data_IF_701049837565
#
_entry.id   IF_701049837565
#
_cell.length_a   1.000
_cell.length_b   1.000
_cell.length_c   1.000
_cell.angle_alpha   90.00
_cell.angle_beta   90.00
_cell.angle_gamma   90.00
#
_symmetry.space_group_name_H-M   'P 1'
#
loop_
_entity.id
_entity.type
_entity.pdbx_description
1 polymer ?
#
# COMPACT_ATOMS: atom_id res chain seq x y z
N UNK A 1 12.29 -37.02 10.29
CA UNK A 1 12.96 -36.96 9.39
C UNK A 1 13.48 -35.80 9.29
N UNK A 2 14.66 -35.35 8.75
CA UNK A 2 15.53 -34.40 9.00
C UNK A 2 15.02 -33.30 7.85
N UNK A 3 14.80 -32.12 8.03
CA UNK A 3 14.68 -30.81 7.42
C UNK A 3 14.85 -30.81 5.99
N UNK A 4 16.07 -30.69 5.93
CA UNK A 4 16.88 -31.00 4.57
C UNK A 4 15.73 -31.95 3.59
N UNK A 5 15.62 -33.16 4.25
CA UNK A 5 15.60 -34.36 3.51
C UNK A 5 13.98 -34.13 2.89
N UNK A 6 13.27 -33.84 4.34
CA UNK A 6 11.56 -33.05 3.63
C UNK A 6 11.77 -32.37 2.81
N UNK A 7 12.29 -30.99 2.56
CA UNK A 7 12.41 -30.24 1.80
C UNK A 7 12.58 -30.37 0.36
N UNK A 8 13.66 -31.60 0.25
CA UNK A 8 14.35 -32.08 -0.90
C UNK A 8 13.41 -32.86 -1.71
N UNK A 9 12.50 -34.08 -0.86
CA UNK A 9 11.81 -34.95 -1.41
C UNK A 9 10.65 -34.14 -1.70
N UNK A 10 10.03 -32.79 -1.22
CA UNK A 10 8.89 -32.25 -1.58
C UNK A 10 9.36 -31.66 -3.07
N UNK A 11 10.16 -30.95 -3.06
CA UNK A 11 10.79 -30.35 -4.32
C UNK A 11 11.14 -31.48 -5.28
N UNK A 12 11.45 -32.52 -5.36
CA UNK A 12 11.13 -34.25 -5.85
C UNK A 12 10.06 -34.06 -6.61
N UNK A 13 8.67 -34.05 -6.10
CA UNK A 13 7.38 -34.34 -6.23
C UNK A 13 6.69 -33.13 -6.53
N UNK A 14 6.94 -31.73 -6.61
CA UNK A 14 7.43 -30.62 -7.40
C UNK A 14 7.24 -30.53 -8.70
N UNK A 15 8.85 -31.48 -9.21
CA UNK A 15 9.48 -31.75 -10.39
C UNK A 15 8.66 -32.61 -10.90
N UNK A 16 8.44 -34.08 -10.52
CA UNK A 16 6.98 -34.51 -10.58
C UNK A 16 5.93 -34.30 -11.56
N UNK A 17 5.30 -33.27 -10.82
CA UNK A 17 4.15 -32.79 -11.39
C UNK A 17 4.24 -32.02 -12.59
N UNK A 18 5.18 -31.27 -12.74
CA UNK A 18 5.51 -30.26 -13.64
C UNK A 18 6.14 -30.85 -14.95
N UNK A 19 6.87 -32.42 -14.67
CA UNK A 19 6.37 -33.15 -15.57
C UNK A 19 5.61 -34.22 -16.58
N UNK A 20 4.21 -33.63 -15.94
CA UNK A 20 2.67 -33.80 -16.24
C UNK A 20 2.65 -35.73 -15.62
N UNK A 21 2.92 -35.73 -14.77
CA UNK A 21 2.74 -36.87 -14.17
C UNK A 21 1.28 -37.03 -13.65
N UNK A 22 0.62 -37.57 -13.77
CA UNK A 22 -1.29 -37.81 -13.40
C UNK A 22 -1.52 -37.21 -11.88
N UNK A 23 -1.63 -36.71 -11.16
CA UNK A 23 -2.34 -36.14 -9.91
C UNK A 23 -2.54 -36.66 -9.29
N UNK A 24 -3.73 -37.78 -10.05
CA UNK A 24 -4.25 -39.20 -9.12
C UNK A 24 -3.27 -39.93 -7.93
N UNK A 25 -2.26 -40.20 -9.03
CA UNK A 25 -1.24 -41.25 -8.64
C UNK A 25 -0.22 -40.49 -7.87
N UNK A 26 -0.15 -39.27 -7.78
CA UNK A 26 0.93 -38.85 -6.88
C UNK A 26 0.23 -38.37 -5.40
N UNK A 27 -1.18 -38.09 -5.45
CA UNK A 27 -2.06 -37.63 -4.43
C UNK A 27 -1.73 -38.27 -3.23
N UNK A 28 -1.48 -39.62 -3.10
CA UNK A 28 -0.92 -40.57 -1.59
C UNK A 28 0.48 -40.36 -1.58
N UNK A 29 1.23 -40.28 -2.49
CA UNK A 29 2.56 -39.44 -1.79
C UNK A 29 2.66 -38.23 -1.21
N UNK A 30 1.73 -37.30 -1.83
CA UNK A 30 2.01 -35.66 -1.50
C UNK A 30 1.21 -35.91 0.08
N UNK A 31 0.13 -36.69 0.10
CA UNK A 31 -0.58 -36.79 1.22
C UNK A 31 0.34 -37.18 2.48
N UNK A 32 1.45 -38.58 2.25
CA UNK A 32 1.89 -38.91 2.81
C UNK A 32 3.36 -37.84 3.35
N UNK A 33 4.00 -37.27 2.54
CA UNK A 33 5.07 -36.33 2.93
C UNK A 33 4.41 -34.87 3.21
N UNK A 34 3.36 -34.47 3.23
CA UNK A 34 2.58 -33.54 3.91
C UNK A 34 2.27 -33.50 4.92
N UNK A 35 2.42 -34.65 5.12
CA UNK A 35 1.92 -35.26 6.86
C UNK A 35 3.19 -34.52 8.35
N UNK A 36 4.40 -34.06 6.94
CA UNK A 36 5.32 -34.20 8.36
C UNK A 36 5.89 -32.71 7.61
N UNK A 37 5.19 -31.72 6.64
CA UNK A 37 5.74 -31.03 6.32
C UNK A 37 4.93 -29.44 6.65
N UNK A 38 5.53 -28.45 7.51
CA UNK A 38 4.95 -27.19 7.64
C UNK A 38 4.70 -26.14 6.47
N UNK A 39 3.86 -25.11 6.80
CA UNK A 39 3.55 -24.33 5.94
C UNK A 39 4.39 -23.47 5.21
N UNK A 40 5.81 -23.46 6.50
CA UNK A 40 7.16 -22.60 6.21
C UNK A 40 7.66 -23.23 4.99
N UNK A 41 8.10 -24.61 4.98
CA UNK A 41 8.65 -25.63 4.35
C UNK A 41 8.36 -25.74 2.80
N UNK A 42 6.80 -25.21 2.77
CA UNK A 42 6.08 -25.12 1.30
C UNK A 42 6.29 -23.91 0.81
N UNK A 43 6.54 -22.94 1.37
CA UNK A 43 6.79 -21.59 1.28
C UNK A 43 8.47 -21.46 0.47
N UNK A 44 9.35 -22.23 1.47
CA UNK A 44 10.17 -22.31 1.04
C UNK A 44 11.05 -22.93 0.20
N UNK A 45 10.19 -24.22 -0.38
CA UNK A 45 10.48 -25.17 -1.47
C UNK A 45 9.89 -24.50 -2.67
N UNK A 46 9.09 -23.55 -2.90
CA UNK A 46 7.98 -22.71 -4.07
C UNK A 46 9.03 -21.80 -4.15
N UNK A 47 10.09 -20.64 -3.16
CA UNK A 47 10.75 -19.67 -4.03
C UNK A 47 12.13 -20.81 -4.51
N UNK A 48 12.70 -21.69 -3.57
CA UNK A 48 13.46 -22.44 -4.11
C UNK A 48 13.72 -23.14 -6.20
N UNK A 49 11.90 -23.67 -6.17
CA UNK A 49 11.86 -24.05 -7.08
C UNK A 49 11.52 -22.94 -8.45
N UNK A 50 11.35 -21.89 -8.33
CA UNK A 50 10.89 -20.66 -8.92
C UNK A 50 12.48 -20.10 -9.21
N UNK A 51 14.01 -20.01 -8.05
CA UNK A 51 14.97 -20.02 -8.32
C UNK A 51 15.56 -20.67 -9.50
N UNK A 52 15.70 -21.77 -9.58
CA UNK A 52 15.73 -23.14 -10.32
C UNK A 52 15.08 -22.55 -11.64
N UNK A 53 14.02 -21.78 -11.75
CA UNK A 53 13.79 -21.24 -13.48
C UNK A 53 12.73 -21.56 -13.87
N UNK A 54 11.68 -22.82 -12.81
CA UNK A 54 10.26 -22.81 -12.95
C UNK A 54 9.12 -21.45 -12.80
N UNK A 55 8.69 -21.50 -13.99
CA UNK A 55 7.93 -19.83 -13.90
C UNK A 55 6.57 -20.13 -12.68
N UNK A 56 6.28 -18.91 -11.84
CA UNK A 56 5.52 -18.48 -11.12
C UNK A 56 4.18 -19.18 -11.39
N UNK A 57 3.51 -19.37 -12.90
CA UNK A 57 2.19 -19.05 -13.06
C UNK A 57 2.31 -20.91 -13.11
N UNK A 58 3.16 -21.75 -13.29
CA UNK A 58 2.75 -23.21 -13.11
C UNK A 58 3.43 -23.39 -11.66
N UNK A 59 3.62 -22.69 -10.54
CA UNK A 59 3.77 -23.17 -8.98
C UNK A 59 2.19 -22.78 -8.91
N UNK A 60 1.85 -21.92 -9.12
CA UNK A 60 0.60 -21.28 -8.57
C UNK A 60 -0.39 -23.11 -9.26
N UNK A 61 -0.49 -23.13 -10.22
CA UNK A 61 -1.39 -24.09 -11.21
C UNK A 61 -1.45 -25.13 -10.17
N UNK A 62 0.10 -25.85 -9.65
CA UNK A 62 0.48 -27.40 -8.86
C UNK A 62 -0.03 -26.84 -7.32
N UNK A 63 -0.15 -25.42 -6.81
CA UNK A 63 -0.05 -25.00 -5.25
C UNK A 63 -2.09 -25.60 -5.21
N UNK A 64 -2.22 -24.93 -6.41
CA UNK A 64 -4.30 -24.75 -6.23
C UNK A 64 -4.53 -26.12 -5.45
N UNK A 65 -3.59 -27.33 -6.17
CA UNK A 65 -4.52 -29.17 -6.45
C UNK A 65 -3.90 -29.38 -4.65
N UNK A 66 -2.46 -29.14 -4.22
CA UNK A 66 -2.15 -29.37 -2.94
C UNK A 66 -2.87 -28.97 -2.24
N UNK A 67 -3.14 -27.64 -2.00
CA UNK A 67 -4.43 -26.98 -0.99
C UNK A 67 -5.62 -27.85 -0.65
N UNK A 68 -6.14 -28.10 -1.85
CA UNK A 68 -7.59 -28.87 -1.74
C UNK A 68 -7.06 -29.93 -0.77
N UNK A 69 -5.88 -30.75 -1.15
CA UNK A 69 -5.35 -31.51 -0.04
C UNK A 69 -5.10 -31.53 1.71
N UNK A 70 -4.44 -30.37 1.68
CA UNK A 70 -4.13 -29.68 2.69
C UNK A 70 -5.16 -29.15 3.98
N UNK A 71 -6.15 -28.67 2.79
CA UNK A 71 -7.46 -28.06 3.57
C UNK A 71 -8.20 -29.26 5.03
N UNK A 72 -7.94 -30.92 4.61
CA UNK A 72 -8.10 -31.72 5.40
C UNK A 72 -7.35 -31.48 6.78
N UNK A 73 -5.78 -31.26 6.59
CA UNK A 73 -4.68 -31.56 7.86
C UNK A 73 -4.37 -30.08 8.41
N UNK A 74 -4.44 -28.87 7.84
CA UNK A 74 -3.99 -27.67 8.36
C UNK A 74 -5.39 -26.98 9.20
N UNK A 75 -6.31 -28.17 9.39
CA UNK A 75 -7.22 -27.62 10.62
C UNK A 75 -7.29 -27.85 12.03
N UNK A 76 -6.27 -28.46 12.07
CA UNK A 76 -6.07 -28.62 13.46
C UNK A 76 -4.74 -27.61 13.96
N UNK A 77 -4.98 -26.84 15.11
CA UNK A 77 -4.39 -26.41 15.56
C UNK A 77 -4.21 -24.61 15.36
N UNK A 78 -5.64 -23.70 15.47
CA UNK A 78 -5.34 -22.39 15.46
C UNK A 78 -5.64 -21.88 17.00
N UNK A 79 -4.29 -21.09 17.07
CA UNK A 79 -3.84 -20.76 18.30
C UNK A 79 -5.32 -19.23 18.30
N UNK A 80 -6.08 -19.29 19.06
CA UNK A 80 -6.76 -18.14 18.86
C UNK A 80 -6.08 -16.95 19.44
N UNK A 81 -5.84 -15.85 18.62
CA UNK A 81 -4.98 -14.97 18.63
C UNK A 81 -6.22 -13.31 19.36
N UNK A 82 -5.70 -12.75 20.08
CA UNK A 82 -6.25 -11.50 20.44
C UNK A 82 -6.85 -10.72 19.37
N UNK A 83 -7.55 -10.23 19.48
CA UNK A 83 -8.55 -9.35 18.50
C UNK A 83 -7.74 -8.00 17.97
N UNK A 84 -6.80 -7.59 18.38
CA UNK A 84 -6.02 -6.89 18.78
C UNK A 84 -4.95 -6.57 18.11
N UNK A 85 -4.21 -7.95 17.72
CA UNK A 85 -3.66 -8.33 17.22
C UNK A 85 -3.56 -8.40 16.16
N UNK A 86 -2.47 -7.88 15.25
CA UNK A 86 -2.68 -7.32 13.53
C UNK A 86 -3.04 -8.46 12.63
N UNK A 87 -2.63 -9.65 12.70
CA UNK A 87 -3.30 -10.67 12.03
C UNK A 87 -4.24 -11.56 12.70
N UNK A 88 -4.86 -11.15 14.18
CA UNK A 88 -6.11 -11.59 14.34
C UNK A 88 -7.32 -10.43 14.06
N UNK A 89 -6.73 -9.19 13.79
CA UNK A 89 -7.59 -8.40 12.72
C UNK A 89 -8.14 -9.18 11.35
N UNK A 90 -6.80 -9.36 10.50
CA UNK A 90 -7.16 -9.83 8.87
C UNK A 90 -7.78 -11.40 9.01
N UNK A 91 -7.67 -11.82 10.30
CA UNK A 91 -9.07 -13.12 10.23
C UNK A 91 -10.01 -13.01 10.64
N UNK A 92 -10.65 -11.94 11.69
CA UNK A 92 -11.81 -11.51 11.70
C UNK A 92 -12.53 -11.31 10.02
N UNK A 93 -11.82 -10.45 9.72
CA UNK A 93 -11.78 -9.60 8.46
C UNK A 93 -12.14 -11.29 7.60
N UNK A 94 -11.82 -11.88 7.11
CA UNK A 94 -12.02 -13.44 6.33
C UNK A 94 -12.95 -14.02 6.41
N UNK A 95 -13.08 -14.03 8.20
CA UNK A 95 -14.44 -14.86 8.10
C UNK A 95 -15.96 -13.48 7.63
N UNK A 96 -15.69 -12.44 8.29
CA UNK A 96 -16.41 -11.84 7.79
C UNK A 96 -16.97 -11.62 6.42
N UNK A 97 -15.79 -11.16 5.51
CA UNK A 97 -15.82 -11.42 3.88
C UNK A 97 -16.24 -12.88 3.54
N UNK A 98 -16.34 -13.57 4.10
CA UNK A 98 -16.39 -14.98 3.57
C UNK A 98 -18.02 -15.43 3.74
N UNK A 99 -18.23 -14.58 4.88
CA UNK A 99 -19.79 -14.48 5.25
C UNK A 99 -20.57 -14.05 4.17
N UNK A 100 -20.43 -13.14 4.28
CA UNK A 100 -20.85 -11.71 3.12
C UNK A 100 -20.92 -12.30 1.87
N UNK A 101 -19.52 -13.38 1.32
CA UNK A 101 -19.69 -13.71 0.24
C UNK A 101 -20.71 -14.92 -0.54
N UNK A 102 -20.63 -15.77 0.76
CA UNK A 102 -21.60 -16.80 0.62
C UNK A 102 -23.07 -16.52 0.54
N UNK A 103 -23.47 -15.14 1.74
CA UNK A 103 -24.32 -14.34 1.91
C UNK A 103 -25.11 -14.31 0.30
N UNK A 104 -24.03 -13.66 -0.70
CA UNK A 104 -24.16 -12.89 -1.88
C UNK A 104 -24.82 -14.03 -2.80
N UNK A 105 -24.06 -14.78 -2.30
CA UNK A 105 -24.44 -16.32 -3.79
C UNK A 105 -25.83 -16.85 -3.20
N UNK A 106 -26.12 -16.85 -1.65
CA UNK A 106 -27.70 -17.57 -1.94
C UNK A 106 -28.73 -16.16 -2.39
N UNK A 107 -28.18 -15.16 -2.17
CA UNK A 107 -29.71 -14.03 -2.26
C UNK A 107 -29.49 -14.04 -3.72
N UNK A 108 -28.14 -14.05 -4.72
CA UNK A 108 -28.63 -13.98 -6.12
C UNK A 108 -29.23 -14.99 -6.56
N UNK A 109 -28.62 -16.58 -5.80
CA UNK A 109 -29.37 -17.54 -6.78
C UNK A 109 -30.86 -17.55 -6.33
N UNK A 110 -31.69 -16.62 -5.14
CA UNK A 110 -33.02 -16.27 -5.25
C UNK A 110 -33.64 -15.64 -5.82
N UNK A 111 -32.77 -14.80 -6.82
CA UNK A 111 -33.42 -13.76 -7.68
C UNK A 111 -33.77 -14.32 -8.61
N UNK A 112 -33.98 -15.57 -9.07
CA UNK A 112 -34.67 -16.26 -9.98
C UNK A 112 -36.22 -16.84 -9.87
N UNK A 113 -36.60 -16.88 -8.48
CA UNK A 113 -37.23 -17.22 -7.69
C UNK A 113 -38.68 -16.21 -7.58
N UNK A 114 -37.84 -15.04 -6.97
CA UNK A 114 -38.95 -14.06 -6.44
C UNK A 114 -37.86 -12.77 -6.76
N UNK A 115 -38.12 -11.82 -7.22
CA UNK A 115 -37.81 -10.59 -7.28
C UNK A 115 -38.52 -9.78 -6.16
N UNK A 116 -37.42 -9.32 -5.25
CA UNK A 116 -38.13 -8.43 -4.15
C UNK A 116 -36.96 -7.19 -3.98
N UNK A 117 -37.49 -5.97 -3.74
CA UNK A 117 -36.77 -4.69 -3.54
C UNK A 117 -35.41 -4.98 -2.31
N UNK A 118 -36.16 -5.49 -1.07
CA UNK A 118 -35.43 -5.65 -0.02
C UNK A 118 -33.83 -6.91 -0.55
N UNK A 119 -34.45 -7.35 -1.77
CA UNK A 119 -33.10 -8.28 -1.89
C UNK A 119 -31.61 -7.54 -2.31
N UNK A 120 -32.52 -7.03 -3.43
CA UNK A 120 -31.38 -5.75 -4.17
C UNK A 120 -30.74 -4.55 -2.46
N UNK A 121 -31.33 -3.81 -2.09
CA UNK A 121 -30.98 -3.53 -1.10
C UNK A 121 -29.67 -4.25 -0.33
N UNK A 122 -30.19 -5.87 0.20
CA UNK A 122 -28.93 -6.60 0.90
C UNK A 122 -28.16 -6.73 0.14
N UNK A 123 -28.03 -6.95 -1.43
CA UNK A 123 -27.08 -7.18 -2.31
C UNK A 123 -26.33 -5.82 -2.63
N UNK A 124 -26.88 -4.73 -2.51
CA UNK A 124 -26.20 -3.61 -2.76
C UNK A 124 -25.35 -3.07 -1.56
N UNK A 125 -26.04 -3.40 -0.38
CA UNK A 125 -25.50 -3.40 1.68
C UNK A 125 -23.91 -4.34 1.50
N UNK A 126 -24.33 -5.27 1.03
CA UNK A 126 -23.06 -6.21 0.52
C UNK A 126 -21.74 -5.31 -0.67
N UNK A 127 -22.18 -4.84 -1.07
CA UNK A 127 -21.32 -4.25 -2.17
C UNK A 127 -20.18 -3.37 -1.47
N UNK A 128 -21.13 -2.38 -0.75
CA UNK A 128 -20.39 -1.13 -0.20
C UNK A 128 -19.31 -1.73 0.61
N UNK A 129 -20.15 -2.94 1.65
CA UNK A 129 -18.60 -3.70 2.59
C UNK A 129 -17.57 -4.16 1.26
N UNK A 130 -17.97 -5.21 0.49
CA UNK A 130 -16.42 -5.37 -0.66
C UNK A 130 -15.98 -3.90 -1.60
N UNK A 131 -16.60 -2.92 -1.09
CA UNK A 131 -15.85 -1.65 -1.42
C UNK A 131 -14.87 -1.31 -0.50
N UNK A 132 -15.41 -1.35 0.77
CA UNK A 132 -14.47 -0.98 1.95
C UNK A 132 -13.52 -2.11 2.20
N UNK A 133 -13.92 -3.28 1.97
CA UNK A 133 -12.64 -4.25 2.18
C UNK A 133 -11.21 -3.96 1.34
N UNK A 134 -11.44 -3.38 0.23
CA UNK A 134 -10.16 -2.76 -0.13
C UNK A 134 -8.98 -2.94 1.20
N UNK A 135 -9.19 -1.80 1.90
CA UNK A 135 -8.42 -1.54 3.01
C UNK A 135 -7.83 -2.56 3.90
N UNK A 136 -8.37 -4.14 3.41
CA UNK A 136 -8.03 -5.23 4.26
C UNK A 136 -7.02 -5.40 3.21
N UNK A 137 -6.61 -5.50 1.83
CA UNK A 137 -5.64 -6.25 0.96
C UNK A 137 -4.67 -4.50 0.96
N UNK A 138 -5.03 -3.05 1.15
CA UNK A 138 -4.03 -2.20 1.56
C UNK A 138 -3.46 -2.90 2.21
N UNK A 139 -3.37 -2.74 3.63
CA UNK A 139 -2.59 -3.19 5.01
C UNK A 139 -1.76 -4.49 4.81
N UNK A 140 -2.52 -5.23 3.80
CA UNK A 140 -1.65 -6.60 3.77
C UNK A 140 -0.40 -5.92 2.80
N UNK A 141 -0.64 -5.50 1.73
CA UNK A 141 0.19 -5.23 0.55
C UNK A 141 1.24 -4.17 0.46
N UNK A 142 0.85 -3.27 1.73
CA UNK A 142 1.48 -1.59 1.86
C UNK A 142 2.32 -2.22 2.87
N UNK A 143 2.24 -2.70 3.84
CA UNK A 143 2.50 -3.00 5.56
C UNK A 143 2.66 -4.05 6.02
N UNK A 144 2.18 -5.10 5.86
CA UNK A 144 2.83 -6.46 6.49
C UNK A 144 3.66 -7.36 5.39
N UNK A 145 3.13 -7.02 3.87
CA UNK A 145 4.06 -7.77 2.96
C UNK A 145 5.71 -7.39 2.90
N UNK A 146 5.94 -5.89 3.21
CA UNK A 146 6.87 -5.57 3.36
C UNK A 146 7.82 -5.97 4.21
N UNK A 147 7.25 -6.33 5.73
CA UNK A 147 8.16 -6.63 6.63
C UNK A 147 8.33 -8.34 6.49
N UNK A 148 7.41 -9.57 5.72
CA UNK A 148 7.52 -10.48 5.37
C UNK A 148 8.89 -10.65 4.42
N UNK A 149 9.22 -9.91 3.37
CA UNK A 149 10.11 -9.46 2.72
C UNK A 149 11.34 -8.83 3.26
N UNK A 150 11.50 -8.26 4.30
CA UNK A 150 12.42 -8.37 4.89
C UNK A 150 13.24 -9.31 5.66
N UNK A 151 12.16 -9.99 6.35
CA UNK A 151 12.57 -11.25 6.69
C UNK A 151 13.27 -12.31 5.64
N UNK A 152 12.83 -11.90 4.22
CA UNK A 152 13.55 -12.87 3.33
C UNK A 152 12.39 -13.72 2.81
N UNK A 153 11.12 -13.53 3.12
CA UNK A 153 9.77 -14.18 2.57
C UNK A 153 9.14 -13.08 1.30
N UNK A 154 9.79 -13.62 0.13
CA UNK A 154 9.55 -12.87 -0.60
C UNK A 154 8.17 -13.47 -2.04
N UNK A 155 8.56 -14.58 -2.15
CA UNK A 155 7.54 -15.30 -3.34
C UNK A 155 6.09 -15.17 -2.67
N UNK A 156 5.49 -15.86 -1.46
CA UNK A 156 4.06 -15.47 -1.22
C UNK A 156 3.69 -14.40 -1.52
N UNK A 157 4.22 -13.42 -1.03
CA UNK A 157 3.51 -12.08 -1.02
C UNK A 157 3.32 -11.32 -2.34
N UNK A 158 4.06 -11.80 -2.95
CA UNK A 158 3.85 -11.61 -4.84
C UNK A 158 2.74 -12.51 -5.34
N UNK A 159 2.55 -13.54 -4.86
CA UNK A 159 1.48 -14.58 -5.21
C UNK A 159 0.20 -14.08 -5.03
N UNK A 160 -0.12 -13.39 -3.47
CA UNK A 160 -0.80 -13.08 -3.09
C UNK A 160 -1.33 -12.12 -3.43
N UNK A 161 -0.64 -11.06 -3.70
CA UNK A 161 -0.89 -9.34 -4.89
C UNK A 161 -1.63 -9.90 -5.90
N UNK A 162 -0.96 -10.73 -6.55
CA UNK A 162 -1.50 -11.12 -7.91
C UNK A 162 -2.80 -12.02 -7.93
N UNK A 163 -3.05 -12.47 -7.10
CA UNK A 163 -4.70 -13.39 -6.26
C UNK A 163 -5.62 -12.27 -6.06
N UNK A 164 -4.98 -11.23 -5.22
CA UNK A 164 -5.50 -9.79 -4.74
C UNK A 164 -6.47 -8.78 -5.90
N UNK A 165 -5.67 -8.74 -7.18
CA UNK A 165 -5.65 -8.07 -8.67
C UNK A 165 -6.73 -8.80 -9.42
N UNK A 166 -6.70 -10.20 -9.18
CA UNK A 166 -7.85 -10.65 -9.49
C UNK A 166 -9.06 -10.80 -8.95
N UNK A 167 -8.95 -10.83 -7.44
CA UNK A 167 -10.44 -10.70 -6.49
C UNK A 167 -10.78 -9.35 -7.29
N UNK A 168 -9.51 -7.95 -6.98
CA UNK A 168 -10.37 -6.69 -7.33
C UNK A 168 -11.25 -6.69 -8.75
N UNK A 169 -10.65 -7.43 -10.24
CA UNK A 169 -11.42 -7.87 -11.24
C UNK A 169 -12.60 -8.42 -11.15
N UNK A 170 -12.61 -9.56 -10.57
CA UNK A 170 -14.13 -9.78 -10.39
C UNK A 170 -15.07 -8.98 -9.32
N UNK A 171 -14.75 -8.29 -8.36
CA UNK A 171 -15.78 -7.44 -7.73
C UNK A 171 -15.87 -6.33 -8.60
N UNK A 172 -15.13 -5.38 -9.47
CA UNK A 172 -15.50 -4.50 -10.75
C UNK A 172 -16.62 -5.48 -11.34
N UNK A 173 -16.50 -6.52 -12.11
CA UNK A 173 -17.49 -7.39 -12.44
C UNK A 173 -18.58 -7.49 -11.82
N UNK A 174 -18.99 -7.64 -10.69
CA UNK A 174 -19.79 -7.98 -9.80
C UNK A 174 -20.53 -6.41 -9.78
N UNK A 175 -19.73 -5.24 -9.44
CA UNK A 175 -20.38 -4.34 -9.31
C UNK A 175 -20.99 -3.64 -10.65
N UNK A 176 -20.42 -4.13 -12.20
CA UNK A 176 -20.75 -3.86 -13.47
C UNK A 176 -22.57 -4.34 -13.43
N UNK A 177 -22.14 -6.00 -13.57
CA UNK A 177 -23.42 -6.54 -13.19
C UNK A 177 -24.82 -6.20 -12.30
N UNK A 178 -24.18 -5.83 -10.81
CA UNK A 178 -25.27 -4.66 -10.06
C UNK A 178 -25.98 -3.61 -11.13
N UNK A 179 -25.08 -2.45 -11.45
CA UNK A 179 -25.82 -1.54 -11.95
C UNK A 179 -26.34 -2.04 -12.95
N UNK A 180 -26.12 -3.51 -14.25
CA UNK A 180 -26.86 -3.42 -14.81
C UNK A 180 -28.32 -4.09 -14.58
N UNK A 181 -28.14 -4.64 -13.43
CA UNK A 181 -29.42 -6.00 -12.69
C UNK A 181 -28.88 -7.04 -13.88
N UNK A 182 -28.08 -7.12 -14.44
CA UNK A 182 -28.08 -8.93 -14.90
C UNK A 182 -27.73 -9.98 -14.04
N UNK A 183 -29.02 -10.19 -13.58
CA UNK A 183 -29.41 -11.59 -12.72
C UNK A 183 -28.53 -12.56 -13.02
N UNK A 184 -28.12 -13.28 -14.27
CA UNK A 184 -26.89 -14.64 -14.72
C UNK A 184 -25.86 -13.69 -14.45
N UNK A 185 -25.62 -12.62 -14.75
CA UNK A 185 -23.60 -12.54 -14.66
C UNK A 185 -23.87 -12.13 -13.14
N UNK A 186 -24.70 -11.71 -12.32
CA UNK A 186 -24.10 -11.28 -10.81
C UNK A 186 -24.45 -12.68 -10.37
N UNK A 187 -24.82 -14.00 -10.95
CA UNK A 187 -24.66 -15.18 -10.09
C UNK A 187 -23.45 -15.84 -10.63
N UNK A 188 -22.59 -15.58 -11.81
CA UNK A 188 -21.50 -16.42 -12.12
C UNK A 188 -20.79 -15.61 -11.37
N UNK A 189 -20.54 -14.14 -10.85
CA UNK A 189 -19.67 -13.48 -10.43
C UNK A 189 -19.43 -13.39 -9.09
N UNK A 190 -20.61 -13.89 -8.30
CA UNK A 190 -20.78 -14.01 -6.83
C UNK A 190 -20.14 -15.16 -6.86
N UNK A 191 -20.16 -15.99 -7.27
CA UNK A 191 -19.66 -17.85 -7.08
C UNK A 191 -18.06 -17.65 -7.42
N UNK A 192 -17.37 -16.61 -8.35
CA UNK A 192 -16.50 -16.75 -8.88
C UNK A 192 -15.71 -16.04 -7.56
N UNK A 193 -16.53 -14.87 -7.00
CA UNK A 193 -16.13 -14.13 -5.79
C UNK A 193 -15.74 -15.18 -4.51
N UNK A 194 -17.01 -16.11 -4.46
CA UNK A 194 -16.59 -16.94 -3.18
C UNK A 194 -15.46 -17.69 -2.94
N UNK A 195 -15.32 -18.49 -4.22
CA UNK A 195 -14.03 -19.15 -4.73
C UNK A 195 -13.00 -18.85 -4.90
N UNK A 196 -12.98 -17.61 -5.28
CA UNK A 196 -11.02 -17.05 -5.42
C UNK A 196 -11.13 -15.93 -3.51
N UNK A 197 -12.57 -15.79 -2.64
CA UNK A 197 -11.64 -15.49 -1.78
C UNK A 197 -11.45 -16.66 -0.44
N UNK A 198 -12.31 -17.46 -1.10
CA UNK A 198 -12.70 -18.73 -0.22
C UNK A 198 -10.60 -20.12 -0.54
N UNK A 199 -10.48 -19.75 -1.75
CA UNK A 199 -8.87 -20.48 -1.86
C UNK A 199 -7.65 -19.15 -1.58
N UNK A 200 -8.05 -17.82 -1.45
CA UNK A 200 -7.11 -16.95 -1.18
C UNK A 200 -6.61 -16.84 0.46
N UNK A 201 -7.57 -16.74 1.38
CA UNK A 201 -7.71 -16.56 2.62
C UNK A 201 -7.47 -17.72 3.29
N UNK A 202 -7.82 -19.15 2.74
CA UNK A 202 -7.24 -19.92 3.07
C UNK A 202 -5.69 -20.40 2.86
N UNK A 203 -4.86 -20.07 2.01
CA UNK A 203 -3.44 -19.94 1.72
C UNK A 203 -2.70 -19.09 2.74
N UNK A 204 -3.74 -17.55 3.31
CA UNK A 204 -3.12 -16.80 4.11
C UNK A 204 -3.26 -17.28 5.43
N UNK A 205 -4.57 -17.69 5.50
CA UNK A 205 -4.31 -18.10 7.16
C UNK A 205 -3.91 -19.58 7.39
N UNK A 206 -3.52 -20.34 6.74
CA UNK A 206 -2.77 -21.82 6.62
C UNK A 206 -1.59 -21.51 6.57
N UNK A 207 -0.97 -20.67 5.62
CA UNK A 207 0.49 -20.60 5.46
C UNK A 207 0.88 -18.95 5.59
N UNK A 208 0.87 -18.29 4.87
CA UNK A 208 1.11 -16.95 5.06
C UNK A 208 1.53 -16.19 6.55
N UNK A 209 0.38 -16.67 7.71
CA UNK A 209 0.41 -15.94 8.79
C UNK A 209 0.70 -16.49 9.25
N UNK A 210 0.87 -18.24 9.66
CA UNK A 210 1.33 -18.68 10.91
C UNK A 210 3.12 -18.32 10.03
N UNK A 211 3.50 -18.38 9.21
CA UNK A 211 5.14 -17.93 8.59
C UNK A 211 5.54 -16.39 9.05
N UNK A 212 4.36 -15.53 9.13
CA UNK A 212 4.39 -14.11 9.76
C UNK A 212 4.72 -14.04 11.35
N UNK A 213 3.53 -15.02 12.44
CA UNK A 213 4.01 -14.96 13.26
C UNK A 213 5.55 -15.29 13.66
N UNK A 214 6.11 -16.66 13.10
CA UNK A 214 7.33 -16.98 13.58
C UNK A 214 8.46 -16.15 13.44
N UNK A 215 8.60 -15.27 12.08
CA UNK A 215 9.35 -14.80 11.56
C UNK A 215 9.29 -13.19 11.96
N UNK A 216 8.40 -12.22 12.34
CA UNK A 216 7.72 -11.14 12.87
C UNK A 216 8.30 -11.29 14.01
N UNK A 217 8.53 -9.90 15.03
CA UNK A 217 8.98 -9.80 15.86
C UNK A 217 7.78 -8.32 16.49
N UNK A 218 7.62 -9.03 17.54
CA UNK A 218 6.48 -8.42 19.19
C UNK A 218 6.42 -7.08 18.90
N UNK A 219 7.93 -6.44 18.17
CA UNK A 219 8.38 -5.08 18.45
C UNK A 219 7.45 -4.26 16.44
N UNK A 220 8.28 -5.06 16.01
CA UNK A 220 7.79 -4.82 14.26
C UNK A 220 5.88 -4.80 14.31
N UNK A 221 5.45 -6.24 15.20
CA UNK A 221 4.29 -6.07 14.90
C UNK A 221 3.45 -4.95 15.50
N UNK A 222 3.70 -4.30 16.56
CA UNK A 222 3.48 -2.76 16.85
C UNK A 222 3.85 -1.77 15.93
N UNK A 223 4.86 -1.65 15.02
CA UNK A 223 4.51 -0.99 13.83
C UNK A 223 3.84 -1.26 13.07
N UNK A 224 3.41 -2.68 12.14
CA UNK A 224 2.36 -3.06 11.60
C UNK A 224 0.74 -2.60 12.26
N UNK A 225 0.57 -2.87 13.63
CA UNK A 225 -0.57 -2.18 13.70
C UNK A 225 -0.57 -0.89 13.81
N UNK A 226 0.44 0.00 13.69
CA UNK A 226 0.15 1.61 13.47
C UNK A 226 0.55 1.84 12.10
N UNK A 227 0.62 1.00 11.43
CA UNK A 227 0.55 1.39 9.64
C UNK A 227 -0.72 1.06 9.18
N UNK A 228 -1.23 -0.28 9.88
CA UNK A 228 -2.48 -0.54 9.82
C UNK A 228 -3.55 0.56 10.34
N UNK A 229 -3.35 1.28 11.42
CA UNK A 229 -4.40 2.56 11.41
C UNK A 229 -4.17 3.56 10.42
N UNK A 230 -3.20 4.05 10.26
CA UNK A 230 -2.68 4.84 8.75
C UNK A 230 -3.33 4.65 7.57
N UNK A 231 -3.95 3.22 7.46
CA UNK A 231 -4.88 3.10 6.57
C UNK A 231 -6.07 3.07 6.25
N UNK A 232 -6.33 2.60 7.89
CA UNK A 232 -7.41 2.29 8.27
C UNK A 232 -8.05 0.99 8.56
N UNK A 233 -8.86 0.81 8.82
CA UNK A 233 -9.64 -0.41 9.13
C UNK A 233 -11.16 -0.90 8.29
N UNK A 234 -11.49 -1.88 7.88
CA UNK A 234 -12.93 -2.06 7.46
C UNK A 234 -14.02 -1.84 8.06
N UNK A 235 -15.39 -1.41 7.68
CA UNK A 235 -16.49 -1.13 8.63
C UNK A 235 -16.88 -2.52 9.98
N UNK A 236 -16.76 -3.63 8.78
CA UNK A 236 -16.84 -4.37 10.01
C UNK A 236 -15.86 -5.01 10.57
N UNK A 237 -14.70 -4.51 11.17
CA UNK A 237 -13.68 -4.77 11.36
C UNK A 237 -13.85 -4.36 13.27
N UNK A 238 -14.20 -5.15 13.97
CA UNK A 238 -14.44 -4.46 15.29
C UNK A 238 -13.05 -4.73 16.36
N UNK A 239 -12.84 -3.00 15.88
CA UNK A 239 -11.58 -2.61 16.88
C UNK A 239 -12.20 -1.29 17.35
N UNK A 240 -12.02 -1.43 18.94
CA UNK A 240 -12.16 -0.32 19.74
C UNK A 240 -10.50 0.49 19.21
N UNK A 241 -11.14 1.71 19.53
CA UNK A 241 -10.30 2.60 19.03
C UNK A 241 -9.34 2.82 20.65
N UNK A 242 -8.52 2.07 20.77
CA UNK A 242 -7.60 2.56 22.09
C UNK A 242 -6.31 4.15 21.60
N UNK A 243 -7.33 4.93 22.56
CA UNK A 243 -6.33 5.88 22.61
C UNK A 243 -5.57 6.07 23.51
N UNK A 244 -4.00 4.75 22.68
CA UNK A 244 -2.79 4.39 23.35
C UNK A 244 -1.76 5.62 23.39
N UNK A 245 -0.99 6.22 24.79
CA UNK A 245 -0.66 6.99 24.85
C UNK A 245 0.66 7.11 24.27
N UNK A 246 1.63 7.87 23.83
CA UNK A 246 2.82 8.08 23.37
C UNK A 246 3.75 7.50 24.35
N UNK A 247 4.12 6.14 24.54
CA UNK A 247 5.49 5.80 24.10
C UNK A 247 6.41 6.46 23.63
N UNK A 248 7.14 7.24 23.97
CA UNK A 248 8.22 8.13 23.37
C UNK A 248 9.64 6.88 23.87
N UNK A 249 9.59 5.96 22.52
CA UNK A 249 10.91 5.12 22.77
C UNK A 249 12.07 5.98 22.21
N UNK A 250 13.04 6.68 22.69
CA UNK A 250 14.27 7.43 22.50
C UNK A 250 14.47 6.66 21.53
N UNK A 251 14.41 7.39 20.34
CA UNK A 251 15.02 6.46 19.06
C UNK A 251 16.61 7.21 19.07
N UNK A 252 17.94 5.96 18.54
CA UNK A 252 18.84 6.78 18.74
C UNK A 252 19.15 6.97 17.05
N UNK A 253 19.95 8.23 17.82
CA UNK A 253 20.43 8.98 16.62
C UNK A 253 21.40 8.91 16.00
N UNK A 254 21.58 8.08 14.96
CA UNK A 254 22.68 7.89 14.26
C UNK A 254 22.82 8.91 13.54
N UNK A 255 24.87 8.94 13.85
CA UNK A 255 25.12 10.49 13.68
C UNK A 255 25.08 11.19 12.17
N UNK A 256 24.98 11.83 11.55
CA UNK A 256 24.38 12.53 10.46
C UNK A 256 23.52 12.17 9.06
N UNK A 257 22.42 11.27 10.30
CA UNK A 257 20.94 11.33 9.49
C UNK A 257 19.86 12.52 10.03
N UNK A 258 18.92 13.19 8.88
CA UNK A 258 18.20 13.18 9.38
C UNK A 258 16.92 12.39 9.56
N UNK A 259 16.07 12.48 10.65
CA UNK A 259 15.25 11.44 10.32
C UNK A 259 13.58 12.21 10.30
N UNK A 260 12.82 12.46 9.68
CA UNK A 260 11.80 12.62 9.46
C UNK A 260 10.24 11.54 9.63
N UNK A 261 9.53 12.18 9.55
CA UNK A 261 8.33 10.96 10.15
C UNK A 261 7.72 10.03 9.42
N UNK A 262 8.12 10.20 7.91
CA UNK A 262 8.21 9.54 6.74
C UNK A 262 9.59 8.77 6.20
N UNK A 263 10.27 8.62 6.65
CA UNK A 263 11.74 8.01 6.31
C UNK A 263 12.94 8.64 6.72
N UNK A 264 13.68 8.80 5.98
CA UNK A 264 15.49 9.40 6.88
C UNK A 264 16.15 9.80 5.71
N UNK A 265 17.01 11.06 5.68
CA UNK A 265 17.68 10.74 4.71
C UNK A 265 19.14 11.64 4.95
N UNK A 266 20.30 11.23 4.58
CA UNK A 266 21.70 12.02 4.76
C UNK A 266 21.70 13.11 4.22
N UNK A 267 22.77 13.98 4.55
CA UNK A 267 22.56 15.63 4.10
C UNK A 267 23.13 15.78 2.71
N UNK A 268 23.66 14.72 1.78
CA UNK A 268 23.54 14.59 0.75
C UNK A 268 22.72 14.38 -0.51
N UNK A 269 21.58 13.75 0.42
CA UNK A 269 20.95 12.77 -0.23
C UNK A 269 19.83 13.92 -0.22
N UNK A 270 19.21 14.32 0.93
CA UNK A 270 18.47 15.77 0.69
C UNK A 270 18.52 16.99 0.13
N UNK A 271 19.82 17.16 0.15
CA UNK A 271 20.69 18.13 -0.94
C UNK A 271 20.31 18.12 -2.11
N UNK A 272 20.40 16.41 -2.66
CA UNK A 272 20.46 16.50 -4.26
C UNK A 272 18.95 16.03 -4.55
N UNK A 273 18.04 15.58 -3.67
CA UNK A 273 16.65 15.62 -4.07
C UNK A 273 15.73 16.90 -4.00
N UNK A 274 16.43 17.93 -3.06
CA UNK A 274 15.91 19.48 -3.55
C UNK A 274 16.23 20.34 -4.50
N UNK A 275 17.39 19.77 -5.25
CA UNK A 275 18.05 20.40 -6.20
C UNK A 275 17.30 19.39 -7.65
N UNK A 276 17.09 18.45 -7.10
CA UNK A 276 16.02 17.75 -8.68
C UNK A 276 14.62 17.67 -8.53
N UNK A 277 14.19 18.76 -7.88
CA UNK A 277 12.51 19.42 -7.80
C UNK A 277 12.84 20.28 -9.31
N UNK A 278 11.65 19.93 -9.76
CA UNK A 278 11.60 20.61 -11.19
C UNK A 278 10.59 22.33 -10.77
N UNK A 279 11.48 22.72 -9.80
CA UNK A 279 10.33 24.31 -9.29
C UNK A 279 11.86 25.15 -8.90
N UNK A 280 11.82 25.60 -8.35
CA UNK A 280 12.63 26.44 -7.17
C UNK A 280 12.13 26.80 -6.07
N UNK A 281 12.37 26.54 -4.90
CA UNK A 281 12.34 26.91 -3.75
C UNK A 281 13.01 28.07 -3.22
N UNK A 282 12.76 28.79 -2.30
CA UNK A 282 13.74 29.79 -1.52
C UNK A 282 12.46 29.84 -0.02
N UNK A 283 13.68 29.94 1.09
CA UNK A 283 13.09 29.51 2.81
C UNK A 283 13.41 30.70 3.42
N UNK A 284 12.82 31.50 3.53
CA UNK A 284 12.64 32.72 4.47
C UNK A 284 12.16 31.93 5.88
N UNK A 285 12.71 32.59 7.00
CA UNK A 285 12.41 32.73 8.59
C UNK A 285 10.98 33.41 9.11
N UNK A 286 10.46 32.90 10.50
CA UNK A 286 10.41 34.05 10.81
C UNK A 286 10.58 35.38 11.25
N UNK A 287 12.16 35.59 10.80
CA UNK A 287 12.31 36.79 11.10
C UNK A 287 12.60 37.64 9.95
N UNK A 288 12.37 37.00 8.73
CA UNK A 288 11.98 37.35 7.05
C UNK A 288 13.72 37.28 6.03
N UNK A 289 14.32 36.65 7.41
CA UNK A 289 15.63 36.45 6.68
C UNK A 289 15.41 35.03 6.08
N UNK A 290 16.64 35.30 4.71
CA UNK A 290 16.66 34.15 3.50
C UNK A 290 16.97 33.12 4.58
N UNK A 291 16.90 31.76 4.45
CA UNK A 291 17.53 30.32 5.22
C UNK A 291 18.29 29.63 3.88
N UNK A 292 17.08 29.31 3.38
CA UNK A 292 17.39 28.41 2.49
C UNK A 292 17.06 28.88 0.66
N UNK A 293 18.23 28.07 -0.55
CA UNK A 293 17.22 28.19 -1.47
C UNK A 293 18.09 26.93 -2.54
N UNK A 294 16.92 25.86 -2.73
CA UNK A 294 17.51 25.08 -3.99
C UNK A 294 18.87 25.60 -5.61
N UNK A 295 19.37 24.69 -5.60
CA UNK A 295 20.32 25.36 -7.09
C UNK A 295 19.93 24.20 -7.64
N UNK A 296 18.77 24.31 -8.61
CA UNK A 296 18.25 23.90 -10.08
C UNK A 296 18.99 23.98 -11.10
N UNK A 297 19.17 23.36 -12.20
CA UNK A 297 20.18 23.54 -13.48
C UNK A 297 19.59 24.74 -13.90
N UNK A 298 18.30 24.46 -14.03
CA UNK A 298 17.60 25.85 -14.60
C UNK A 298 16.28 26.43 -13.76
N UNK A 299 17.07 27.35 -13.06
CA UNK A 299 16.73 27.77 -11.87
C UNK A 299 16.17 29.51 -12.73
N UNK A 300 14.63 29.70 -12.40
CA UNK A 300 14.31 31.09 -13.05
C UNK A 300 14.97 32.70 -12.98
N UNK A 301 15.03 32.64 -11.20
CA UNK A 301 15.35 33.98 -10.36
C UNK A 301 16.66 33.42 -10.35
N UNK A 302 17.82 33.86 -10.64
CA UNK A 302 19.37 33.88 -10.05
C UNK A 302 19.01 33.90 -8.46
N UNK A 303 20.10 33.17 -7.16
CA UNK A 303 20.47 33.41 -6.35
C UNK A 303 21.83 33.20 -6.11
N UNK A 304 22.64 33.87 -5.20
CA UNK A 304 23.67 33.79 -5.03
C UNK A 304 23.86 33.71 -3.51
N UNK A 305 24.95 32.99 -3.02
CA UNK A 305 25.09 32.35 -1.46
C UNK A 305 24.91 33.67 -0.70
N UNK A 306 25.43 34.88 -1.26
CA UNK A 306 25.08 36.17 -0.21
C UNK A 306 23.80 37.03 0.05
N UNK A 307 22.85 36.13 -0.67
CA UNK A 307 21.38 36.48 -0.04
C UNK A 307 21.28 35.81 1.13
N UNK A 308 22.00 34.37 1.80
CA UNK A 308 21.58 33.63 2.69
C UNK A 308 21.72 34.83 4.31
N UNK A 309 20.48 34.84 4.84
CA UNK A 309 20.63 35.71 5.98
C UNK A 309 20.33 37.36 5.72
N UNK A 310 20.10 37.67 4.46
CA UNK A 310 19.58 38.78 4.28
C UNK A 310 18.09 38.95 4.83
N UNK A 311 17.53 40.11 5.02
CA UNK A 311 16.14 40.09 4.82
C UNK A 311 15.62 40.13 3.74
N UNK A 312 14.37 39.19 3.52
CA UNK A 312 13.50 39.13 1.96
C UNK A 312 13.05 41.05 1.32
N UNK A 313 12.77 41.81 2.18
CA UNK A 313 12.73 43.25 2.01
C UNK A 313 13.91 43.68 1.26
N UNK A 314 15.10 43.51 1.67
CA UNK A 314 16.21 44.08 0.61
C UNK A 314 16.53 43.35 -0.26
N UNK A 315 15.88 42.20 -0.65
CA UNK A 315 16.19 41.22 -1.68
C UNK A 315 15.29 41.78 -2.79
N UNK A 316 14.36 42.91 -2.80
CA UNK A 316 13.05 43.12 -3.63
C UNK A 316 13.83 44.53 -4.30
N UNK A 317 13.15 45.16 -5.07
CA UNK A 317 12.77 46.33 -6.08
C UNK A 317 11.69 46.93 -5.07
N UNK A 318 11.99 48.66 -4.67
CA UNK A 318 11.24 49.21 -4.22
C UNK A 318 9.98 49.33 -4.30
N UNK A 319 9.17 49.25 -6.00
CA UNK A 319 8.36 49.29 -6.20
C UNK A 319 7.70 47.97 -5.84
N UNK A 320 8.33 46.65 -5.24
CA UNK A 320 7.63 45.15 -4.76
C UNK A 320 7.43 45.16 -3.70
N UNK A 321 8.42 45.86 -2.66
CA UNK A 321 8.38 45.76 -1.23
C UNK A 321 7.37 45.76 -0.48
N UNK A 322 6.48 46.85 -0.89
CA UNK A 322 4.79 46.65 -0.26
C UNK A 322 4.11 45.20 -0.18
N UNK A 323 4.35 44.65 -1.49
CA UNK A 323 3.68 43.77 -1.92
C UNK A 323 4.06 42.51 -0.67
N UNK A 324 5.30 42.71 -0.90
CA UNK A 324 6.19 41.53 0.12
C UNK A 324 5.77 41.48 1.71
N UNK A 325 5.43 42.66 1.85
CA UNK A 325 5.59 43.36 3.88
C UNK A 325 3.77 42.82 3.56
N UNK A 326 3.16 42.76 2.59
CA UNK A 326 1.32 42.71 2.86
C UNK A 326 1.40 41.32 2.64
N UNK A 327 2.32 40.16 1.99
CA UNK A 327 1.93 39.02 1.70
C UNK A 327 2.53 38.17 3.37
N UNK A 328 3.34 38.52 3.78
CA UNK A 328 4.02 38.39 4.94
C UNK A 328 3.53 38.54 6.06
N UNK A 329 2.49 40.05 6.29
CA UNK A 329 1.73 40.22 7.11
C UNK A 329 0.62 39.39 7.26
N UNK A 330 0.06 39.00 6.52
CA UNK A 330 -1.05 38.26 5.91
C UNK A 330 -0.24 37.30 6.94
N UNK A 331 0.59 36.30 6.05
CA UNK A 331 0.92 34.92 6.74
C UNK A 331 1.22 34.73 8.15
N UNK A 332 1.81 35.79 8.86
CA UNK A 332 1.86 35.91 9.98
C UNK A 332 1.11 35.96 10.93
N UNK A 333 -0.08 36.68 10.57
CA UNK A 333 -1.34 36.92 11.25
C UNK A 333 -2.48 35.52 11.20
N UNK A 334 -1.87 34.69 10.20
CA UNK A 334 -2.63 33.90 9.94
C UNK A 334 -4.14 34.10 9.03
N UNK A 335 -4.34 35.12 8.15
CA UNK A 335 -5.18 35.65 7.36
C UNK A 335 -5.45 35.04 5.90
N UNK A 336 -4.39 34.22 5.54
CA UNK A 336 -3.63 33.54 4.67
C UNK A 336 -2.67 32.65 4.94
N UNK A 337 -2.73 31.82 4.17
CA UNK A 337 -1.64 30.91 4.19
C UNK A 337 -1.33 30.66 2.43
N UNK A 338 -1.68 31.31 1.39
CA UNK A 338 -0.98 30.94 0.13
C UNK A 338 -0.96 32.48 -0.30
N UNK A 339 -0.25 32.94 -1.13
CA UNK A 339 -0.19 34.02 -2.16
C UNK A 339 0.41 33.64 -3.53
N UNK A 340 -0.36 33.69 -4.54
CA UNK A 340 0.56 33.47 -5.91
C UNK A 340 -0.58 34.27 -6.94
N UNK A 341 0.49 34.14 -8.29
CA UNK A 341 0.59 35.48 -9.10
C UNK A 341 1.51 34.45 -10.23
N UNK A 342 1.05 35.03 -12.00
CA UNK A 342 2.45 34.03 -12.85
C UNK A 342 2.19 35.28 -13.71
N UNK A 343 3.51 35.50 -14.53
CA UNK A 343 3.75 36.61 -15.08
C UNK A 343 4.77 35.51 -16.62
N UNK A 344 4.72 36.13 -17.18
CA UNK A 344 5.58 36.21 -18.57
C UNK A 344 6.89 36.23 -18.71
N UNK A 345 7.53 35.62 -18.50
CA UNK A 345 9.32 36.32 -18.47
C UNK A 345 10.16 35.36 -19.88
N UNK A 346 10.26 36.64 -20.67
CA UNK A 346 10.55 35.89 -22.31
C UNK A 346 9.28 35.05 -22.67
N UNK A 347 9.53 34.04 -23.27
CA UNK A 347 8.96 32.52 -23.85
C UNK A 347 8.55 31.57 -22.80
N UNK A 348 8.41 32.13 -21.76
CA UNK A 348 8.45 31.49 -20.48
C UNK A 348 6.82 31.99 -19.86
N UNK A 349 6.10 31.10 -19.25
CA UNK A 349 4.94 31.32 -18.24
C UNK A 349 5.62 31.33 -17.20
N UNK A 350 5.88 31.62 -16.00
CA UNK A 350 6.43 31.63 -14.63
C UNK A 350 5.05 31.44 -13.48
N UNK A 351 4.92 30.76 -12.92
CA UNK A 351 4.01 30.68 -11.49
C UNK A 351 4.71 30.31 -10.19
N UNK A 352 4.45 31.33 -9.65
CA UNK A 352 4.97 31.54 -8.41
C UNK A 352 4.29 31.70 -7.21
N UNK A 353 4.53 31.39 -6.52
CA UNK A 353 3.74 30.79 -5.07
C UNK A 353 4.66 31.10 -3.50
N UNK A 354 3.60 31.69 -2.74
CA UNK A 354 3.80 31.52 -1.72
C UNK A 354 3.40 31.15 -0.69
N UNK A 355 3.71 30.23 0.41
CA UNK A 355 3.57 29.45 1.13
C UNK A 355 3.62 29.80 2.44
N UNK A 356 2.41 29.80 3.61
CA UNK A 356 2.94 30.21 5.00
C UNK A 356 3.36 28.44 5.48
N UNK A 357 4.76 28.59 6.51
CA UNK A 357 5.24 27.58 6.61
C UNK A 357 4.61 27.41 8.11
N UNK A 358 4.01 26.61 8.58
CA UNK A 358 3.72 26.26 9.96
C UNK A 358 4.52 25.02 10.56
N UNK A 359 4.42 24.96 12.11
CA UNK A 359 4.78 23.62 12.88
C UNK A 359 3.14 22.92 13.29
N UNK A 360 3.37 21.86 13.67
CA UNK A 360 2.07 20.66 13.80
C UNK A 360 0.98 22.14 14.91
N UNK A 361 1.54 22.87 15.71
CA UNK A 361 0.56 23.54 16.52
C UNK A 361 0.19 24.93 15.94
N UNK A 362 0.56 24.94 14.88
CA UNK A 362 -0.16 26.12 13.86
C UNK A 362 1.17 27.13 13.81
N UNK A 363 1.93 27.12 14.84
CA UNK A 363 2.60 28.65 14.52
C UNK A 363 3.79 28.94 13.66
N UNK A 364 3.66 29.97 13.05
CA UNK A 364 4.38 30.78 11.84
C UNK A 364 5.81 30.42 11.95
N UNK A 365 6.68 29.42 11.31
CA UNK A 365 7.82 29.53 10.85
C UNK A 365 8.91 29.90 10.08
N UNK A 366 7.55 30.47 8.62
CA UNK A 366 8.74 31.26 7.80
C UNK A 366 7.61 30.99 6.50
N UNK A 367 8.12 31.65 5.47
CA UNK A 367 7.72 31.83 3.91
C UNK A 367 8.34 30.84 3.12
N UNK A 368 7.93 29.96 2.77
CA UNK A 368 8.10 29.02 1.25
C UNK A 368 7.81 30.00 0.12
N UNK A 369 8.65 30.71 -0.60
CA UNK A 369 8.59 30.82 -2.25
C UNK A 369 8.35 29.40 -3.05
N UNK A 370 7.94 29.41 -3.72
CA UNK A 370 7.85 28.49 -4.90
C UNK A 370 7.64 28.98 -6.37
N UNK A 371 8.75 28.81 -7.39
CA UNK A 371 8.62 29.05 -8.75
C UNK A 371 9.01 28.33 -9.98
N UNK A 372 8.19 28.12 -10.66
CA UNK A 372 7.81 26.96 -11.86
C UNK A 372 7.56 27.80 -13.37
N UNK A 373 8.46 26.73 -13.52
CA UNK A 373 8.20 27.31 -15.53
C UNK A 373 6.60 26.50 -15.86
N UNK A 374 5.84 26.75 -16.30
CA UNK A 374 4.59 26.27 -16.52
C UNK A 374 4.28 26.31 -18.13
N UNK A 375 4.87 26.59 -18.84
CA UNK A 375 5.02 26.34 -20.22
C UNK A 375 5.24 25.42 -21.13
N UNK A 376 5.17 24.16 -20.59
CA UNK A 376 5.13 23.06 -21.37
C UNK A 376 4.00 22.23 -20.42
N UNK A 377 3.85 22.37 -19.61
CA UNK A 377 2.73 21.91 -18.73
C UNK A 377 1.54 22.20 -19.24
N UNK A 378 1.63 23.63 -19.57
CA UNK A 378 0.13 23.92 -20.16
C UNK A 378 -0.07 23.11 -21.24
N UNK A 379 1.13 22.56 -22.21
CA UNK A 379 1.00 22.05 -23.73
C UNK A 379 0.87 20.75 -23.32
N UNK A 380 0.48 20.19 -21.85
CA UNK A 380 0.38 18.78 -22.24
C UNK A 380 -1.73 18.61 -22.82
N UNK A 381 -1.90 17.50 -23.50
CA UNK A 381 -2.93 17.16 -24.00
C UNK A 381 -3.29 15.48 -23.99
N UNK A 382 -4.17 15.48 -23.69
CA UNK A 382 -4.54 13.53 -23.84
C UNK A 382 -4.30 13.00 -22.66
N UNK A 383 -3.39 11.68 -23.21
CA UNK A 383 -3.10 11.07 -22.12
C UNK A 383 -1.64 10.20 -22.25
N UNK A 384 -0.92 9.96 -21.26
CA UNK A 384 0.65 9.16 -21.72
C UNK A 384 0.08 8.71 -20.61
N UNK A 385 0.22 6.84 -20.87
CA UNK A 385 0.40 5.93 -19.48
C UNK A 385 1.52 5.38 -19.41
N UNK A 386 1.98 5.15 -20.22
CA UNK A 386 3.78 4.22 -20.47
C UNK A 386 4.74 5.14 -21.52
N UNK A 387 6.71 4.52 -21.04
CA UNK A 387 7.31 5.34 -21.40
C UNK A 387 7.34 5.11 -22.94
N UNK A 388 8.13 6.62 -23.55
CA UNK A 388 8.24 6.63 -25.04
C UNK A 388 9.81 6.61 -25.65
N UNK A 389 10.59 5.89 -24.56
CA UNK A 389 12.27 5.73 -24.66
C UNK A 389 12.20 4.73 -25.67
N UNK A 390 12.85 5.02 -26.97
CA UNK A 390 13.48 4.07 -27.60
C UNK A 390 14.82 3.38 -27.11
#
# INVERSE_FOLDING_TARGET
MDEIIRREKLKNLFRELHKGRDIAELKEKFALLLQEVSAEDIARVEEELIKEGISREKIQEVCSIHLALLKEKLAEKKEELPVEHPIGILLIEHKRMLEMAERLKDLVSGLEREEREKVWEEISHIAHHFQDSEKHYLREENVLFPYLERHGITEPPKIMWMEHDRIREAKKGFYKALAEKDKKRLKLVASEIFELLNSHFYKENNILFPTALKVIGEKEFREIKKGFAEIGYCCFTPVREEKEGVDEEREEVLPGVIKFETGEFNLEELSAVLNTLPFDITFVNQDDEVKYFNSTKERIFLRTKSVLGRKVQQCHPPKSIHIVEKILTAFKKGERDVAEFWIPLGDKLVHIRYFAVRDKDGKYLGTLEVTQNITEIKRIEGERRLLDWE
#
